data_IF_970157980562
#
_entry.id   IF_970157980562
#
_cell.length_a   1.000
_cell.length_b   1.000
_cell.length_c   1.000
_cell.angle_alpha   90.00
_cell.angle_beta   90.00
_cell.angle_gamma   90.00
#
_symmetry.space_group_name_H-M   'P 1'
#
loop_
_entity.id
_entity.type
_entity.pdbx_description
1 polymer ?
#
# COMPACT_ATOMS: atom_id res chain seq x y z
N UNK A 1 -29.02 29.28 -55.36
CA UNK A 1 -29.41 29.05 -54.04
C UNK A 1 -29.34 27.89 -52.99
N UNK A 2 -29.63 26.78 -53.10
CA UNK A 2 -29.36 25.94 -52.61
C UNK A 2 -28.72 25.00 -51.92
N UNK A 3 -26.97 25.67 -52.61
CA UNK A 3 -25.65 24.56 -52.86
C UNK A 3 -25.15 25.31 -51.24
N UNK A 4 -25.47 26.77 -51.24
CA UNK A 4 -25.17 27.44 -49.59
C UNK A 4 -25.48 26.84 -48.62
N UNK A 5 -26.95 26.35 -48.48
CA UNK A 5 -27.48 26.01 -47.46
C UNK A 5 -27.00 24.38 -47.12
N UNK A 6 -27.00 23.91 -48.25
CA UNK A 6 -26.24 22.22 -48.00
C UNK A 6 -24.81 22.71 -47.57
N UNK A 7 -23.84 23.27 -47.85
CA UNK A 7 -22.49 23.95 -46.76
C UNK A 7 -22.44 23.95 -45.73
N UNK A 8 -23.87 25.34 -45.66
CA UNK A 8 -23.86 25.11 -44.22
C UNK A 8 -24.46 24.16 -43.40
N UNK A 9 -25.14 23.13 -43.86
CA UNK A 9 -25.54 22.50 -43.21
C UNK A 9 -24.75 21.28 -42.93
N UNK A 10 -24.17 20.73 -43.72
CA UNK A 10 -22.76 19.77 -43.39
C UNK A 10 -21.82 20.59 -42.91
N UNK A 11 -21.32 22.02 -42.78
CA UNK A 11 -19.99 22.73 -41.81
C UNK A 11 -21.02 22.36 -40.39
N UNK A 12 -22.35 22.59 -39.87
CA UNK A 12 -22.78 22.31 -38.90
C UNK A 12 -23.12 21.15 -38.79
N UNK A 13 -23.21 20.38 -39.09
CA UNK A 13 -23.35 18.70 -39.09
C UNK A 13 -21.70 18.22 -38.60
N UNK A 14 -20.86 18.17 -39.37
CA UNK A 14 -19.33 18.28 -38.63
C UNK A 14 -18.61 18.97 -37.81
N UNK A 15 -19.18 20.35 -37.32
CA UNK A 15 -18.65 20.95 -35.93
C UNK A 15 -19.49 20.29 -34.61
N UNK A 16 -20.82 20.07 -35.03
CA UNK A 16 -21.53 19.26 -34.17
C UNK A 16 -21.11 17.86 -33.54
N UNK A 17 -20.53 17.16 -34.86
CA UNK A 17 -20.36 15.58 -34.63
C UNK A 17 -18.53 15.47 -33.96
N UNK A 18 -17.79 17.12 -34.22
CA UNK A 18 -16.52 17.01 -33.33
C UNK A 18 -16.95 17.55 -32.03
N UNK A 19 -17.96 18.21 -31.84
CA UNK A 19 -18.08 18.57 -30.01
C UNK A 19 -18.78 17.22 -29.38
N UNK A 20 -18.76 16.67 -30.31
CA UNK A 20 -19.95 15.65 -29.56
C UNK A 20 -18.76 14.41 -29.08
N UNK A 21 -18.24 14.32 -29.56
CA UNK A 21 -16.74 13.12 -29.64
C UNK A 21 -16.19 13.50 -28.75
N UNK A 22 -15.43 14.91 -29.22
CA UNK A 22 -14.46 15.53 -27.94
C UNK A 22 -15.34 15.38 -26.45
N UNK A 23 -16.51 15.53 -26.45
CA UNK A 23 -17.28 15.56 -24.89
C UNK A 23 -17.35 14.03 -24.45
N UNK A 24 -17.93 12.85 -25.49
CA UNK A 24 -17.66 11.56 -25.07
C UNK A 24 -16.15 11.62 -24.87
N UNK A 25 -15.25 11.93 -24.81
CA UNK A 25 -13.86 11.63 -25.03
C UNK A 25 -13.80 12.07 -23.56
N UNK A 26 -13.98 13.18 -23.19
CA UNK A 26 -13.80 13.75 -21.78
C UNK A 26 -14.44 13.08 -20.28
N UNK A 27 -16.20 12.29 -21.22
CA UNK A 27 -16.66 12.16 -19.93
C UNK A 27 -16.32 10.64 -19.49
N UNK A 28 -15.51 9.80 -20.34
CA UNK A 28 -14.34 8.25 -20.40
C UNK A 28 -13.89 8.71 -20.11
N UNK A 29 -12.73 9.70 -19.73
CA UNK A 29 -11.41 10.22 -19.40
C UNK A 29 -11.80 10.26 -17.55
N UNK A 30 -12.51 11.25 -17.30
CA UNK A 30 -13.36 11.35 -16.13
C UNK A 30 -13.40 10.34 -15.34
N UNK A 31 -14.20 9.39 -16.09
CA UNK A 31 -14.52 7.87 -15.56
C UNK A 31 -13.40 7.03 -15.20
N UNK A 32 -12.64 7.21 -15.89
CA UNK A 32 -11.23 6.26 -15.51
C UNK A 32 -10.35 7.14 -14.41
N UNK A 33 -10.27 8.50 -14.31
CA UNK A 33 -9.93 9.14 -13.64
C UNK A 33 -10.85 8.88 -11.81
N UNK A 34 -11.90 9.15 -12.26
CA UNK A 34 -12.74 8.33 -10.78
C UNK A 34 -12.47 7.08 -10.55
N UNK A 35 -12.54 5.99 -10.89
CA UNK A 35 -12.32 4.63 -10.60
C UNK A 35 -10.50 4.43 -10.18
N UNK A 36 -9.59 5.24 -10.75
CA UNK A 36 -8.66 5.15 -9.72
C UNK A 36 -8.27 5.77 -9.13
N UNK A 37 -9.08 6.75 -8.85
CA UNK A 37 -9.05 7.82 -7.19
C UNK A 37 -9.85 6.98 -6.16
N UNK A 38 -10.94 5.97 -6.56
CA UNK A 38 -11.26 5.06 -5.83
C UNK A 38 -10.42 3.89 -5.50
N UNK A 39 -10.02 3.69 -6.56
CA UNK A 39 -8.66 2.06 -6.43
C UNK A 39 -7.88 2.82 -4.75
N UNK A 40 -7.22 3.70 -4.97
CA UNK A 40 -6.31 4.30 -4.54
C UNK A 40 -6.67 4.77 -3.26
N UNK A 41 -7.88 5.31 -3.04
CA UNK A 41 -8.50 5.26 -1.56
C UNK A 41 -8.85 3.72 -0.66
N UNK A 42 -9.23 2.99 -1.70
CA UNK A 42 -9.40 1.06 -1.08
C UNK A 42 -7.88 0.68 -1.00
N UNK A 43 -7.11 0.73 -1.33
CA UNK A 43 -5.62 0.78 -1.12
C UNK A 43 -5.07 1.02 -0.24
N UNK A 44 -5.33 2.28 0.00
CA UNK A 44 -4.68 3.10 1.46
C UNK A 44 -5.63 2.84 2.75
N UNK A 45 -6.60 2.55 2.63
CA UNK A 45 -7.64 2.10 3.60
C UNK A 45 -7.05 0.54 3.79
N UNK A 46 -6.58 -0.72 3.25
CA UNK A 46 -6.55 -1.39 3.21
C UNK A 46 -4.98 -1.51 3.55
N UNK A 47 -3.99 -0.64 3.45
CA UNK A 47 -2.19 -0.79 3.72
C UNK A 47 -2.57 0.10 5.31
N UNK A 48 -3.40 1.16 5.48
CA UNK A 48 -3.29 1.71 7.10
C UNK A 48 -3.73 0.68 7.70
N UNK A 49 -4.47 -0.63 7.58
CA UNK A 49 -5.66 -1.51 8.22
C UNK A 49 -4.55 -2.17 8.72
N UNK A 50 -3.08 -2.63 8.39
CA UNK A 50 -2.13 -3.50 8.30
C UNK A 50 -1.07 -2.73 9.03
N UNK A 51 -1.17 -1.81 9.10
CA UNK A 51 -0.27 -0.67 9.36
C UNK A 51 -0.76 -0.41 11.05
N UNK A 52 -1.77 -0.14 10.82
CA UNK A 52 -2.72 -0.26 12.34
C UNK A 52 -2.78 -1.36 13.64
N UNK A 53 -2.17 -2.47 13.02
CA UNK A 53 -2.52 -3.76 13.65
C UNK A 53 -0.68 -3.94 13.77
N UNK A 54 0.00 -3.87 13.45
CA UNK A 54 1.13 -3.96 12.97
C UNK A 54 1.95 -3.12 14.48
N UNK A 55 1.03 -2.12 14.24
CA UNK A 55 1.61 -0.71 15.24
C UNK A 55 1.29 -1.06 16.74
N UNK A 56 0.31 -2.00 17.11
CA UNK A 56 -0.27 -2.56 18.09
C UNK A 56 0.61 -3.97 18.66
N UNK A 57 1.69 -4.68 17.92
CA UNK A 57 2.53 -5.87 18.14
C UNK A 57 3.27 -5.17 19.19
N UNK A 58 4.33 -6.33 19.58
CA UNK A 58 5.37 -6.28 20.43
C UNK A 58 6.22 -5.69 19.70
N UNK A 59 7.86 -4.71 19.55
CA UNK A 59 8.66 -4.34 19.21
C UNK A 59 9.43 -5.41 18.35
N UNK A 60 9.57 -6.86 19.36
CA UNK A 60 10.33 -7.78 19.11
C UNK A 60 9.68 -9.16 19.91
N UNK A 61 9.78 -10.07 19.39
CA UNK A 61 9.26 -11.36 20.15
C UNK A 61 10.02 -11.30 21.78
N UNK A 62 11.12 -10.66 21.93
CA UNK A 62 11.35 -10.72 23.13
C UNK A 62 11.10 -9.77 24.46
N UNK A 63 10.58 -8.43 23.95
CA UNK A 63 9.73 -7.76 23.88
C UNK A 63 8.16 -7.71 24.56
N UNK A 64 7.55 -8.75 23.63
CA UNK A 64 6.41 -9.09 24.28
C UNK A 64 6.40 -10.28 25.41
N UNK A 65 7.52 -10.90 25.62
CA UNK A 65 7.28 -11.69 26.48
C UNK A 65 8.02 -11.30 28.00
N UNK A 66 8.99 -10.53 28.02
CA UNK A 66 9.52 -9.66 28.99
C UNK A 66 9.26 -8.29 29.35
N UNK A 67 8.54 -8.12 30.67
CA UNK A 67 8.66 -6.78 31.61
C UNK A 67 10.10 -6.46 31.77
N UNK A 68 10.91 -6.87 31.55
CA UNK A 68 12.39 -6.66 31.49
C UNK A 68 12.30 -5.61 30.14
N UNK A 69 12.90 -4.58 30.44
CA UNK A 69 13.50 -3.16 29.76
C UNK A 69 14.94 -3.43 28.76
N UNK A 70 14.74 -3.97 27.73
CA UNK A 70 15.76 -4.22 26.81
C UNK A 70 16.96 -2.58 26.33
N UNK A 71 17.88 -3.19 27.15
CA UNK A 71 19.36 -2.03 27.16
C UNK A 71 20.23 -2.19 26.64
N UNK A 72 19.58 -4.19 25.70
CA UNK A 72 20.76 -4.48 25.30
C UNK A 72 20.75 -4.54 23.43
N UNK A 73 20.83 -4.23 22.87
CA UNK A 73 20.72 -3.99 21.46
C UNK A 73 21.00 -5.93 20.49
N UNK A 74 21.69 -6.67 21.13
CA UNK A 74 22.42 -8.05 21.07
C UNK A 74 21.37 -9.09 21.57
N UNK A 75 20.25 -8.89 21.77
CA UNK A 75 19.43 -9.58 22.18
C UNK A 75 18.15 -9.92 21.22
N UNK A 76 17.80 -8.71 20.35
CA UNK A 76 16.89 -8.17 19.63
C UNK A 76 17.55 -9.39 18.30
N UNK A 77 16.18 -9.82 18.16
CA UNK A 77 16.05 -10.65 16.24
C UNK A 77 17.07 -10.28 15.55
N UNK A 78 18.28 -10.82 14.62
CA UNK A 78 19.22 -10.30 13.65
C UNK A 78 18.62 -10.41 12.36
N UNK A 79 19.17 -8.90 11.68
CA UNK A 79 18.85 -7.95 10.64
C UNK A 79 18.02 -9.27 9.25
N UNK A 80 19.09 -10.66 9.16
CA UNK A 80 18.81 -11.59 8.54
C UNK A 80 17.78 -12.81 8.76
N UNK A 81 17.10 -12.57 10.50
CA UNK A 81 15.91 -12.82 11.24
C UNK A 81 15.19 -12.82 11.21
N UNK A 82 14.58 -11.07 10.73
CA UNK A 82 13.38 -10.93 10.74
C UNK A 82 12.20 -11.31 10.00
N UNK A 83 10.75 -11.40 10.93
CA UNK A 83 9.82 -12.23 10.19
C UNK A 83 9.40 -13.43 11.11
N UNK A 84 8.57 -14.06 10.85
CA UNK A 84 7.74 -15.08 11.80
C UNK A 84 8.66 -16.58 12.17
N UNK A 85 9.56 -16.03 13.59
CA UNK A 85 10.13 -17.76 14.07
C UNK A 85 9.34 -18.61 14.32
N UNK A 86 8.14 -18.82 14.82
CA UNK A 86 7.20 -19.82 15.23
C UNK A 86 6.89 -20.58 14.32
N UNK A 87 7.06 -22.18 14.04
CA UNK A 87 5.79 -23.12 13.02
C UNK A 87 4.71 -22.56 13.68
N UNK A 88 3.50 -21.74 12.78
CA UNK A 88 2.36 -21.50 13.26
C UNK A 88 1.96 -19.89 13.65
N UNK A 89 2.86 -19.01 13.30
CA UNK A 89 2.76 -17.61 12.80
C UNK A 89 2.76 -17.15 10.85
N UNK A 90 1.43 -18.40 10.29
CA UNK A 90 1.33 -18.05 9.12
C UNK A 90 0.39 -17.46 8.80
N UNK A 91 -0.23 -16.41 9.83
CA UNK A 91 -1.26 -15.34 9.86
C UNK A 91 -1.12 -14.18 10.75
N UNK A 92 -1.93 -12.99 10.56
CA UNK A 92 -1.28 -12.08 10.85
C UNK A 92 -2.38 -12.16 12.21
N UNK A 93 -3.34 -13.20 12.55
CA UNK A 93 -3.64 -13.39 13.86
C UNK A 93 -3.08 -13.91 15.04
N UNK A 94 -1.71 -14.64 14.28
CA UNK A 94 -1.05 -15.32 14.78
C UNK A 94 0.29 -14.50 15.24
N UNK A 95 0.56 -13.51 14.64
CA UNK A 95 1.69 -12.47 14.67
C UNK A 95 1.79 -12.11 16.24
N UNK A 96 2.85 -11.91 16.64
CA UNK A 96 3.06 -11.65 18.25
C UNK A 96 4.28 -10.22 17.80
N UNK A 97 4.67 -9.57 17.22
CA UNK A 97 5.54 -8.99 17.05
C UNK A 97 5.77 -8.32 15.89
N UNK A 98 6.04 -7.11 15.32
CA UNK A 98 6.15 -6.14 14.37
C UNK A 98 7.05 -6.69 12.94
N UNK A 99 7.91 -7.77 13.53
CA UNK A 99 8.71 -7.75 12.21
C UNK A 99 8.13 -9.05 11.56
N UNK A 100 7.28 -10.11 12.33
CA UNK A 100 6.28 -10.55 11.76
C UNK A 100 6.07 -10.71 10.06
N UNK A 101 5.47 -9.12 10.04
CA UNK A 101 5.19 -9.17 8.93
C UNK A 101 6.53 -8.93 7.87
N UNK A 102 7.51 -9.40 8.14
CA UNK A 102 8.23 -9.18 6.88
C UNK A 102 8.58 -10.28 6.21
N UNK A 103 7.91 -10.16 4.34
CA UNK A 103 8.03 -11.10 3.63
C UNK A 103 6.58 -11.67 3.25
N UNK A 104 5.56 -11.16 3.79
CA UNK A 104 4.34 -11.34 4.31
C UNK A 104 3.45 -11.25 2.94
N UNK A 105 2.85 -12.06 2.31
CA UNK A 105 1.87 -11.46 0.86
C UNK A 105 0.70 -11.67 1.45
N UNK A 106 -0.70 -11.05 1.52
CA UNK A 106 -1.98 -10.80 1.45
C UNK A 106 -2.52 -10.72 0.69
N UNK A 107 -3.89 -11.29 0.37
CA UNK A 107 -4.96 -10.11 -0.50
C UNK A 107 -5.65 -10.28 0.41
N UNK A 108 -6.52 -9.20 0.00
CA UNK A 108 -7.91 -8.63 0.46
C UNK A 108 -9.43 -7.85 -0.68
N UNK A 109 -10.43 -8.58 -0.78
CA UNK A 109 -11.17 -8.17 -1.23
C UNK A 109 -11.74 -7.05 -0.81
N UNK A 110 -12.28 -6.75 -1.56
CA UNK A 110 -12.68 -5.03 -0.68
C UNK A 110 -14.54 -5.40 -0.86
N UNK A 111 -14.93 -5.07 0.47
CA UNK A 111 -16.03 -4.87 0.83
C UNK A 111 -16.69 -3.84 -0.23
N UNK A 112 -18.16 -5.16 -0.65
CA UNK A 112 -19.10 -4.31 -1.45
C UNK A 112 -18.69 -4.34 -2.84
N UNK A 113 -17.32 -4.92 -3.49
CA UNK A 113 -17.05 -4.72 -4.74
C UNK A 113 -16.27 -6.61 -5.01
N UNK A 114 -16.09 -6.28 -6.06
CA UNK A 114 -15.54 -7.63 -6.89
C UNK A 114 -13.77 -7.52 -6.65
N UNK A 115 -13.28 -6.22 -6.13
CA UNK A 115 -12.28 -5.97 -6.62
C UNK A 115 -11.00 -6.24 -5.02
N UNK A 116 -10.23 -7.33 -6.04
CA UNK A 116 -9.17 -7.72 -4.73
C UNK A 116 -7.69 -6.84 -4.92
N UNK A 117 -7.31 -6.67 -3.95
CA UNK A 117 -5.76 -5.85 -3.14
C UNK A 117 -4.65 -6.85 -2.84
N UNK A 118 -3.59 -7.48 -3.34
CA UNK A 118 -2.27 -7.63 -2.56
C UNK A 118 -1.59 -6.56 -2.33
N UNK A 119 -0.94 -7.34 -1.06
CA UNK A 119 -0.39 -6.26 -0.02
C UNK A 119 0.91 -7.28 0.15
N UNK A 120 2.16 -6.93 -0.13
CA UNK A 120 3.40 -7.47 0.46
C UNK A 120 3.75 -6.30 1.42
N UNK A 121 4.56 -6.61 2.23
CA UNK A 121 5.29 -6.07 3.27
C UNK A 121 6.90 -6.48 3.49
N UNK A 122 7.42 -5.32 4.38
CA UNK A 122 8.85 -5.74 4.35
C UNK A 122 9.41 -5.12 5.10
N UNK A 123 9.99 -5.69 6.50
CA UNK A 123 10.23 -5.19 7.83
C UNK A 123 12.14 -4.83 7.59
N UNK A 124 12.55 -3.45 7.98
CA UNK A 124 13.82 -3.44 8.18
C UNK A 124 14.11 -2.59 9.68
N UNK A 125 15.63 -3.03 9.88
CA UNK A 125 16.00 -2.11 10.82
C UNK A 125 16.55 -0.59 10.11
N UNK A 126 16.12 0.25 10.81
CA UNK A 126 16.72 1.60 10.32
C UNK A 126 17.76 2.46 10.97
N UNK A 127 18.44 3.48 10.67
CA UNK A 127 19.37 4.29 11.33
C UNK A 127 18.26 5.04 11.64
N UNK A 128 18.73 5.36 13.35
CA UNK A 128 17.87 5.82 14.59
C UNK A 128 18.03 8.00 13.65
N UNK A 129 18.79 8.19 13.25
CA UNK A 129 18.92 9.62 12.97
C UNK A 129 18.77 9.60 11.34
N UNK A 130 18.57 8.93 10.74
CA UNK A 130 17.83 8.47 9.14
C UNK A 130 16.87 7.40 8.79
N UNK A 131 16.00 7.93 9.35
CA UNK A 131 14.88 6.44 9.16
C UNK A 131 14.48 5.96 7.55
N UNK A 132 14.62 6.74 6.67
CA UNK A 132 15.27 6.75 4.95
C UNK A 132 16.07 5.07 4.80
N UNK A 133 17.34 6.15 5.94
CA UNK A 133 18.54 4.41 5.85
C UNK A 133 18.03 3.23 6.46
N UNK A 134 17.92 2.11 5.68
CA UNK A 134 17.93 0.39 6.16
C UNK A 134 19.48 0.28 6.30
N UNK A 135 19.64 -0.68 7.78
CA UNK A 135 20.49 -0.57 7.99
C UNK A 135 20.63 -2.28 8.23
N UNK A 136 21.73 -3.26 8.34
CA UNK A 136 22.09 -4.34 8.59
C UNK A 136 22.44 -4.67 10.18
N UNK A 137 22.69 -3.39 11.00
CA UNK A 137 23.01 -3.76 12.42
C UNK A 137 21.45 -3.41 12.97
N UNK A 138 21.74 -4.12 14.11
CA UNK A 138 20.26 -3.72 14.81
C UNK A 138 20.21 -2.46 15.87
N UNK A 139 18.89 -2.27 15.68
CA UNK A 139 18.79 -0.75 16.42
C UNK A 139 17.44 -0.78 17.22
N UNK A 140 16.78 -0.21 18.16
CA UNK A 140 15.91 0.32 18.63
C UNK A 140 14.53 1.03 17.64
N UNK A 141 14.71 0.94 15.97
CA UNK A 141 13.96 1.67 15.47
C UNK A 141 13.73 0.22 13.81
N UNK A 142 12.62 0.12 13.77
CA UNK A 142 12.27 -0.61 12.63
C UNK A 142 11.16 0.16 11.70
N UNK A 143 11.20 -0.36 10.73
CA UNK A 143 10.37 0.22 9.70
C UNK A 143 9.39 -0.87 8.90
N UNK A 144 8.71 -0.80 8.52
CA UNK A 144 7.29 -1.37 7.46
C UNK A 144 7.57 -0.68 6.44
N UNK A 145 7.87 -1.28 5.62
CA UNK A 145 7.47 -0.87 3.97
C UNK A 145 6.06 -1.60 3.75
N UNK A 146 4.96 -1.10 3.28
CA UNK A 146 4.08 -1.82 2.22
C UNK A 146 4.08 -1.25 1.00
N UNK A 147 3.25 -2.27 -0.21
CA UNK A 147 3.32 -2.16 -1.23
C UNK A 147 1.65 -2.96 -1.58
N UNK A 148 0.95 -1.93 -2.11
CA UNK A 148 -0.48 -2.28 -2.37
C UNK A 148 -0.47 -2.02 -3.53
N UNK A 149 -1.48 -2.95 -4.38
CA UNK A 149 -2.31 -2.92 -5.52
C UNK A 149 -3.30 -3.72 -5.94
N UNK A 150 -3.84 -3.37 -7.02
CA UNK A 150 -4.95 -4.36 -7.46
C UNK A 150 -4.59 -5.13 -8.07
N UNK A 151 -4.69 -6.25 -7.33
CA UNK A 151 -4.94 -7.88 -8.20
C UNK A 151 -6.28 -8.20 -9.34
N UNK A 152 -7.01 -7.71 -9.15
CA UNK A 152 -8.26 -8.28 -9.65
C UNK A 152 -9.55 -7.41 -9.53
N UNK A 153 -9.87 -6.76 -10.88
CA UNK A 153 -9.88 -6.97 -12.35
C UNK A 153 -8.13 -6.61 -12.43
N UNK A 154 -7.50 -7.01 -12.91
CA UNK A 154 -6.02 -6.69 -13.44
C UNK A 154 -6.44 -5.05 -14.11
N UNK A 155 -5.70 -4.15 -13.96
CA UNK A 155 -5.54 -2.67 -14.26
C UNK A 155 -5.02 -3.07 -15.73
N UNK A 156 -6.13 -1.82 -16.97
CA UNK A 156 -5.79 -2.46 -18.29
C UNK A 156 -4.68 -1.51 -18.41
N UNK A 157 -3.80 -0.80 -17.57
CA UNK A 157 -2.56 -0.05 -18.17
C UNK A 157 -1.16 -0.16 -17.27
N UNK A 158 -0.21 0.16 -18.02
CA UNK A 158 0.62 0.27 -17.78
C UNK A 158 1.45 0.65 -16.30
N UNK A 159 1.61 -0.63 -15.28
CA UNK A 159 1.98 0.07 -13.98
C UNK A 159 1.59 1.24 -12.90
N UNK A 160 1.01 1.34 -12.24
CA UNK A 160 1.29 1.98 -11.28
C UNK A 160 0.44 2.84 -10.38
N UNK A 161 -0.42 2.07 -10.19
CA UNK A 161 -1.74 1.93 -9.04
C UNK A 161 -1.00 1.61 -7.94
N UNK A 162 0.06 1.33 -7.57
CA UNK A 162 1.01 0.86 -6.41
C UNK A 162 1.38 1.34 -5.37
N UNK A 163 0.31 1.92 -4.53
CA UNK A 163 0.35 2.55 -3.29
C UNK A 163 1.64 1.90 -2.54
N UNK A 164 2.43 2.84 -1.87
CA UNK A 164 3.62 2.59 -1.22
C UNK A 164 3.08 3.28 -0.19
N UNK A 165 3.10 2.89 1.33
CA UNK A 165 3.28 3.44 2.44
C UNK A 165 4.60 3.34 3.36
N UNK A 166 4.79 3.89 4.46
CA UNK A 166 5.88 3.18 5.03
C UNK A 166 5.55 3.64 6.60
N UNK A 167 5.53 2.85 7.45
CA UNK A 167 5.99 2.93 8.82
C UNK A 167 7.02 3.02 9.58
N UNK A 168 7.07 3.49 10.70
CA UNK A 168 8.42 3.39 11.66
C UNK A 168 8.34 3.52 12.75
N UNK A 169 8.32 2.06 13.96
CA UNK A 169 8.11 1.74 15.00
C UNK A 169 9.48 2.31 15.72
N UNK A 170 9.44 2.91 16.97
CA UNK A 170 10.65 2.89 17.75
C UNK A 170 10.57 2.30 19.17
N UNK A 171 11.63 1.66 19.77
CA UNK A 171 11.56 1.23 21.22
C UNK A 171 12.15 1.71 22.05
N UNK A 172 11.48 2.91 22.88
CA UNK A 172 11.76 3.83 23.52
C UNK A 172 11.64 2.90 25.12
N UNK A 173 12.78 3.49 25.83
CA UNK A 173 12.40 3.20 27.48
C UNK A 173 12.46 4.24 27.97
N UNK A 174 11.87 4.31 29.48
CA UNK A 174 12.06 5.40 30.15
C UNK A 174 12.30 4.99 31.49
N UNK A 175 13.57 5.20 31.61
CA UNK A 175 14.08 4.92 33.56
C UNK A 175 13.52 6.01 34.33
#
# INVERSE_FOLDING_TARGET
MFANHTILAIGGFIILTTVLTSFYGLLGNTGDDIADAQDMILATTIATSYIEVAQGLAFDDLTDTSNVALHNLSVLTEASALGPELAGEDSIHEFNDFDDFNGLVTERTATGSNRRYTTEFSVYYVNPNDVGQVTTSKTFVKRLDTKTWRSFPPTSGTSLDTLRLSFVLGYFHFD
#
